data_IF_304468717988
#
_entry.id   IF_304468717988
#
_cell.length_a   1.000
_cell.length_b   1.000
_cell.length_c   1.000
_cell.angle_alpha   90.00
_cell.angle_beta   90.00
_cell.angle_gamma   90.00
#
_symmetry.space_group_name_H-M   'P 1'
#
loop_
_entity.id
_entity.type
_entity.pdbx_description
1 polymer ?
#
# COMPACT_ATOMS: atom_id res chain seq x y z
N UNK A 1 -24.92 32.05 -6.34
CA UNK A 1 -24.42 31.52 -4.98
C UNK A 1 -22.73 31.69 -5.31
N UNK A 2 -22.14 32.10 -4.84
CA UNK A 2 -20.74 32.88 -4.31
C UNK A 2 -19.79 31.37 -4.44
N UNK A 3 -18.91 31.69 -5.54
CA UNK A 3 -17.86 30.42 -5.87
C UNK A 3 -17.08 30.31 -4.84
N UNK A 4 -16.90 31.50 -4.38
CA UNK A 4 -15.99 31.84 -3.23
C UNK A 4 -16.21 31.13 -2.05
N UNK A 5 -17.51 31.03 -1.47
CA UNK A 5 -17.96 30.42 -0.23
C UNK A 5 -17.86 29.18 -0.39
N UNK A 6 -17.81 28.39 -1.60
CA UNK A 6 -17.46 26.59 -2.02
C UNK A 6 -16.12 26.48 -1.61
N UNK A 7 -15.06 27.07 -1.29
CA UNK A 7 -13.58 26.62 -1.57
C UNK A 7 -13.12 26.11 0.21
N UNK A 8 -13.40 26.94 0.63
CA UNK A 8 -13.10 26.57 2.41
C UNK A 8 -13.48 25.67 2.96
N UNK A 9 -12.61 24.46 3.01
CA UNK A 9 -12.66 23.33 3.14
C UNK A 9 -12.52 23.15 4.84
N UNK A 10 -13.60 22.93 5.64
CA UNK A 10 -14.15 23.22 7.26
C UNK A 10 -13.69 21.05 7.74
N UNK A 11 -13.46 21.55 8.52
CA UNK A 11 -13.17 19.25 9.39
C UNK A 11 -14.57 18.99 8.82
N UNK A 12 -15.76 19.96 9.58
CA UNK A 12 -16.44 18.88 9.11
C UNK A 12 -16.93 18.15 7.59
N UNK A 13 -16.17 19.46 6.53
CA UNK A 13 -16.49 19.10 5.54
C UNK A 13 -15.77 17.31 5.18
N UNK A 14 -14.48 17.22 5.55
CA UNK A 14 -13.40 16.21 5.57
C UNK A 14 -14.25 14.91 6.35
N UNK A 15 -14.89 14.65 7.17
CA UNK A 15 -15.24 14.39 8.31
C UNK A 15 -16.23 13.74 7.10
N UNK A 16 -17.27 14.85 6.76
CA UNK A 16 -18.47 14.22 5.79
C UNK A 16 -18.11 13.18 4.43
N UNK A 17 -17.04 14.01 3.87
CA UNK A 17 -16.21 12.65 2.53
C UNK A 17 -15.91 11.37 3.30
N UNK A 18 -14.82 11.47 4.45
CA UNK A 18 -14.63 10.35 4.69
C UNK A 18 -15.85 9.07 4.97
N UNK A 19 -17.12 9.93 5.62
CA UNK A 19 -18.01 8.63 6.13
C UNK A 19 -18.65 8.82 4.82
N UNK A 20 -19.13 9.42 3.57
CA UNK A 20 -19.22 8.97 2.58
C UNK A 20 -18.28 7.99 1.63
N UNK A 21 -17.56 7.55 1.35
CA UNK A 21 -16.65 6.85 0.95
C UNK A 21 -16.57 5.89 2.08
N UNK A 22 -16.68 6.09 3.28
CA UNK A 22 -16.60 4.53 4.58
C UNK A 22 -17.76 3.46 4.22
N UNK A 23 -19.17 4.56 3.55
CA UNK A 23 -20.71 4.00 3.71
C UNK A 23 -20.89 3.43 2.63
N UNK A 24 -20.16 3.59 1.41
CA UNK A 24 -20.43 2.79 0.04
C UNK A 24 -18.65 2.62 -0.51
N UNK A 25 -18.07 1.78 -0.02
CA UNK A 25 -17.23 1.29 -0.52
C UNK A 25 -16.98 0.28 -1.62
N UNK A 26 -16.18 0.44 -2.29
CA UNK A 26 -16.22 -0.30 -3.64
C UNK A 26 -14.99 -1.06 -3.58
N UNK A 27 -14.73 -2.44 -3.76
CA UNK A 27 -13.42 -2.99 -4.30
C UNK A 27 -12.36 -2.85 -5.02
N UNK A 28 -10.90 -2.85 -4.96
CA UNK A 28 -10.16 -3.07 -5.92
C UNK A 28 -10.62 -3.48 -7.34
N UNK A 29 -10.72 -2.63 -8.52
CA UNK A 29 -10.62 -2.43 -9.74
C UNK A 29 -12.59 -2.67 -9.90
N UNK A 30 -12.96 -2.00 -8.93
CA UNK A 30 -14.56 -2.01 -8.77
C UNK A 30 -14.89 -0.25 -8.32
N UNK A 31 -13.99 0.24 -8.48
CA UNK A 31 -14.36 2.09 -7.72
C UNK A 31 -14.94 2.80 -8.82
N UNK A 32 -16.02 1.89 -9.26
CA UNK A 32 -16.80 3.13 -9.90
C UNK A 32 -17.52 4.37 -9.86
N UNK A 33 -18.30 3.91 -8.84
CA UNK A 33 -18.78 4.84 -7.85
C UNK A 33 -17.73 5.98 -6.72
N UNK A 34 -17.05 5.28 -6.21
CA UNK A 34 -15.90 6.38 -5.78
C UNK A 34 -15.16 6.98 -6.77
N UNK A 35 -14.69 6.54 -7.93
CA UNK A 35 -14.15 7.28 -9.05
C UNK A 35 -15.04 8.50 -9.23
N UNK A 36 -15.94 8.28 -9.37
CA UNK A 36 -17.12 9.14 -10.15
C UNK A 36 -17.54 10.12 -9.13
N UNK A 37 -17.36 10.20 -8.00
CA UNK A 37 -17.58 11.01 -6.98
C UNK A 37 -16.74 12.35 -6.92
N UNK A 38 -15.71 11.25 -6.69
CA UNK A 38 -14.19 12.25 -6.70
C UNK A 38 -13.87 13.09 -7.84
N UNK A 39 -14.56 12.49 -8.92
CA UNK A 39 -14.27 13.37 -10.58
C UNK A 39 -15.25 14.74 -10.23
N UNK A 40 -16.77 14.03 -9.82
CA UNK A 40 -17.36 15.25 -9.95
C UNK A 40 -17.39 16.22 -9.30
N UNK A 41 -16.57 16.39 -7.86
CA UNK A 41 -16.38 17.19 -6.75
C UNK A 41 -15.32 17.59 -7.71
N UNK A 42 -14.48 16.95 -8.09
CA UNK A 42 -12.77 17.67 -8.94
C UNK A 42 -13.47 18.98 -10.09
N UNK A 43 -13.93 18.39 -11.05
CA UNK A 43 -14.81 19.36 -12.22
C UNK A 43 -15.91 20.42 -11.91
N UNK A 44 -16.17 20.67 -10.19
CA UNK A 44 -16.87 21.95 -9.86
C UNK A 44 -15.95 23.12 -9.73
N UNK A 45 -14.75 22.46 -9.84
CA UNK A 45 -13.16 23.46 -9.67
C UNK A 45 -12.89 23.95 -10.88
N UNK A 46 -13.42 25.51 -11.21
CA UNK A 46 -12.93 26.08 -12.73
C UNK A 46 -11.55 26.07 -12.80
N UNK A 47 -10.56 25.81 -11.71
CA UNK A 47 -8.96 26.15 -12.21
C UNK A 47 -8.23 25.17 -12.30
N UNK A 48 -8.84 23.35 -12.18
CA UNK A 48 -8.30 22.39 -12.18
C UNK A 48 -8.92 21.75 -13.72
N UNK A 49 -7.60 20.86 -14.10
CA UNK A 49 -7.70 20.02 -15.31
C UNK A 49 -7.85 18.37 -14.76
N UNK A 50 -9.43 18.13 -15.12
CA UNK A 50 -9.72 16.66 -14.53
C UNK A 50 -9.68 15.87 -15.60
N UNK A 51 -9.31 15.01 -15.49
CA UNK A 51 -8.67 13.80 -16.58
C UNK A 51 -9.24 12.46 -15.90
N UNK A 52 -9.22 11.31 -16.64
CA UNK A 52 -9.32 9.97 -15.80
C UNK A 52 -8.20 9.09 -16.56
N UNK A 53 -6.71 8.59 -15.96
CA UNK A 53 -6.03 8.23 -16.41
C UNK A 53 -6.38 6.50 -17.31
N UNK A 54 -6.98 5.84 -16.01
CA UNK A 54 -7.33 4.99 -16.10
C UNK A 54 -8.66 4.75 -16.11
N UNK A 55 -9.45 3.27 -16.14
CA UNK A 55 -10.80 3.39 -15.82
C UNK A 55 -11.25 3.48 -14.53
N UNK A 56 -10.65 3.51 -13.49
CA UNK A 56 -11.13 3.99 -12.03
C UNK A 56 -9.90 4.94 -11.54
N UNK A 57 -8.84 5.43 -12.04
CA UNK A 57 -8.79 6.54 -11.45
C UNK A 57 -8.96 8.04 -11.73
N UNK A 58 -8.84 8.96 -11.36
CA UNK A 58 -9.02 10.41 -11.11
C UNK A 58 -7.62 10.88 -10.76
N UNK A 59 -7.61 12.17 -11.98
CA UNK A 59 -5.96 12.67 -12.03
C UNK A 59 -6.80 14.73 -11.78
N UNK A 60 -6.30 15.08 -11.24
CA UNK A 60 -6.60 16.77 -11.06
C UNK A 60 -5.21 17.37 -11.31
N UNK A 61 -5.43 18.47 -12.17
CA UNK A 61 -3.84 19.40 -12.11
C UNK A 61 -4.67 20.57 -11.97
N UNK A 62 -3.56 21.04 -11.27
CA UNK A 62 -3.46 22.44 -10.67
C UNK A 62 -2.39 23.00 -10.94
N UNK A 63 -2.48 23.82 -12.11
CA UNK A 63 -1.66 24.81 -12.67
C UNK A 63 -0.54 26.29 -11.99
N UNK A 64 0.11 26.53 -11.87
CA UNK A 64 0.46 27.94 -10.93
C UNK A 64 0.52 29.07 -12.02
N UNK A 65 0.74 29.90 -11.17
CA UNK A 65 1.11 31.29 -12.27
C UNK A 65 2.23 31.52 -13.10
N UNK A 66 3.13 30.64 -12.31
CA UNK A 66 4.88 31.14 -12.35
C UNK A 66 5.71 29.47 -12.94
N UNK A 67 6.42 29.39 -13.97
CA UNK A 67 7.60 28.22 -14.10
C UNK A 67 7.57 27.43 -12.72
N UNK A 68 7.95 26.41 -12.52
CA UNK A 68 8.43 25.41 -11.41
C UNK A 68 8.57 24.15 -11.52
N UNK A 69 7.97 23.67 -10.43
CA UNK A 69 8.69 22.06 -10.48
C UNK A 69 7.05 21.62 -10.45
N UNK A 70 7.00 20.28 -11.10
CA UNK A 70 5.91 19.57 -11.09
C UNK A 70 5.38 18.50 -9.87
N UNK A 71 4.68 18.87 -8.68
CA UNK A 71 4.71 17.72 -7.62
C UNK A 71 3.42 16.90 -7.81
N UNK A 72 3.81 15.57 -7.60
CA UNK A 72 2.37 14.60 -7.58
C UNK A 72 2.30 14.53 -6.04
N UNK A 73 0.85 14.15 -5.86
CA UNK A 73 0.56 13.79 -4.39
C UNK A 73 -0.55 12.57 -5.17
N UNK A 74 -0.58 11.60 -4.07
CA UNK A 74 -1.74 10.40 -4.48
C UNK A 74 -2.11 10.21 -2.87
N UNK A 75 -3.19 9.82 -3.06
CA UNK A 75 -4.26 9.33 -2.58
C UNK A 75 -4.96 7.75 -3.15
N UNK A 76 -5.03 6.33 -2.33
CA UNK A 76 -5.77 4.94 -2.65
C UNK A 76 -7.14 5.36 -2.65
N UNK A 77 -8.16 4.56 -3.39
CA UNK A 77 -9.65 4.72 -3.06
C UNK A 77 -10.37 3.15 -3.19
N UNK A 78 -9.60 2.33 -3.21
CA UNK A 78 -10.55 0.82 -2.89
C UNK A 78 -10.33 0.56 -1.54
N UNK A 79 -11.05 -0.66 -1.03
CA UNK A 79 -11.88 -1.04 -0.14
C UNK A 79 -11.36 -2.32 -0.01
N UNK A 80 -11.49 -3.23 1.13
CA UNK A 80 -11.50 -4.92 1.61
C UNK A 80 -12.69 -5.70 1.82
N UNK A 81 -12.37 -6.85 1.32
CA UNK A 81 -13.65 -7.82 1.10
C UNK A 81 -13.65 -8.16 2.72
N UNK A 82 -14.10 -7.37 3.46
CA UNK A 82 -13.79 -7.58 4.94
C UNK A 82 -15.53 -7.41 5.42
N UNK A 83 -16.16 -8.07 6.26
CA UNK A 83 -17.46 -7.75 6.69
C UNK A 83 -17.45 -7.04 8.14
N UNK A 84 -17.64 -5.89 8.14
CA UNK A 84 -17.53 -4.51 8.81
C UNK A 84 -18.65 -5.34 10.34
N UNK A 85 -17.81 -5.19 11.63
CA UNK A 85 -18.25 -5.08 12.89
C UNK A 85 -18.39 -4.08 13.40
N UNK A 86 -18.12 -3.00 13.06
CA UNK A 86 -18.31 -2.02 13.85
C UNK A 86 -19.69 -0.97 14.09
N UNK A 87 -20.43 -0.39 15.37
CA UNK A 87 -21.77 0.22 15.15
C UNK A 87 -21.35 1.64 15.40
N UNK A 88 -21.22 2.18 14.15
CA UNK A 88 -21.52 3.45 14.46
C UNK A 88 -22.59 3.70 12.90
N UNK A 89 -22.52 5.07 13.06
CA UNK A 89 -24.26 5.34 12.05
C UNK A 89 -23.70 5.84 10.70
N UNK A 90 -22.38 5.32 10.05
CA UNK A 90 -21.90 5.37 9.15
C UNK A 90 -21.24 3.90 8.46
N UNK A 91 -21.08 3.09 8.88
CA UNK A 91 -20.63 1.68 8.50
C UNK A 91 -21.01 1.35 7.14
N UNK A 92 -20.44 0.38 6.46
CA UNK A 92 -20.78 0.02 5.32
C UNK A 92 -22.20 -0.44 4.86
N UNK A 93 -22.39 0.13 3.70
CA UNK A 93 -23.96 -0.30 3.53
C UNK A 93 -24.09 -1.64 2.50
N UNK A 94 -22.77 -2.26 2.10
CA UNK A 94 -22.65 -3.35 1.09
C UNK A 94 -21.85 -4.59 2.43
N UNK A 95 -22.31 -5.36 2.66
CA UNK A 95 -21.71 -6.56 3.23
C UNK A 95 -20.76 -7.28 2.66
N UNK A 96 -19.84 -7.50 3.48
CA UNK A 96 -19.01 -7.96 3.14
C UNK A 96 -17.73 -7.15 2.77
N UNK A 97 -18.11 -5.92 2.43
CA UNK A 97 -17.40 -4.85 1.90
C UNK A 97 -16.75 -3.41 2.92
N UNK A 98 -16.06 -3.53 3.51
CA UNK A 98 -15.32 -2.68 4.66
C UNK A 98 -13.97 -1.67 3.94
N UNK A 99 -13.64 -0.66 3.98
CA UNK A 99 -12.75 0.48 4.06
C UNK A 99 -11.85 0.16 5.75
N UNK A 100 -11.31 -1.24 5.43
CA UNK A 100 -10.09 -1.32 6.65
C UNK A 100 -8.92 -0.83 6.46
N UNK A 101 -8.62 -0.36 5.45
CA UNK A 101 -7.07 0.25 5.39
C UNK A 101 -6.86 1.74 5.66
N UNK A 102 -8.12 2.86 5.59
CA UNK A 102 -7.98 3.96 5.94
C UNK A 102 -8.27 4.18 4.66
N UNK A 103 -8.08 4.48 3.58
CA UNK A 103 -8.33 4.64 2.17
C UNK A 103 -9.76 5.82 1.62
N UNK A 104 -10.79 5.59 2.69
CA UNK A 104 -11.80 6.23 2.61
C UNK A 104 -11.47 7.82 3.62
N UNK A 105 -10.50 7.88 4.27
CA UNK A 105 -9.70 8.86 5.03
C UNK A 105 -8.71 9.66 3.79
N UNK A 106 -7.78 8.89 3.10
CA UNK A 106 -6.92 8.97 2.25
C UNK A 106 -7.65 10.25 0.86
N UNK A 107 -9.01 9.89 0.93
CA UNK A 107 -9.86 10.48 -0.29
C UNK A 107 -9.86 11.54 0.46
N UNK A 108 -10.55 11.62 1.33
CA UNK A 108 -11.17 12.38 2.14
C UNK A 108 -9.75 13.83 1.96
N UNK A 109 -8.53 13.95 2.59
CA UNK A 109 -7.71 14.21 2.86
C UNK A 109 -6.98 14.98 1.66
N UNK A 110 -7.20 14.11 0.69
CA UNK A 110 -6.28 14.69 -0.75
C UNK A 110 -7.64 16.35 -1.13
N UNK A 111 -8.39 15.43 -1.20
CA UNK A 111 -9.06 16.52 -1.67
C UNK A 111 -9.68 17.49 -0.86
N UNK A 112 -9.37 17.34 0.52
CA UNK A 112 -8.90 18.69 1.23
C UNK A 112 -7.77 19.20 1.15
N UNK A 113 -6.70 19.01 0.53
CA UNK A 113 -5.31 19.32 0.18
C UNK A 113 -5.66 20.16 -1.49
N UNK A 114 -6.40 19.73 -2.26
CA UNK A 114 -6.74 20.13 -3.47
C UNK A 114 -7.28 21.27 -2.77
N UNK A 115 -8.22 21.74 -2.17
CA UNK A 115 -9.40 22.73 -2.26
C UNK A 115 -8.37 24.22 -1.92
N UNK A 116 -7.16 23.43 -0.41
CA UNK A 116 -6.63 24.23 0.08
C UNK A 116 -5.20 24.98 -0.76
N UNK A 117 -4.86 24.12 -1.49
CA UNK A 117 -4.14 24.80 -2.80
C UNK A 117 -4.45 25.20 -4.14
N UNK A 118 -5.76 25.07 -4.06
CA UNK A 118 -6.56 26.18 -5.08
C UNK A 118 -6.80 27.26 -4.58
N UNK A 119 -6.83 27.70 -3.08
CA UNK A 119 -7.30 29.04 -2.33
C UNK A 119 -5.79 29.68 -2.82
N UNK A 120 -4.55 28.88 -2.30
CA UNK A 120 -2.91 29.23 -2.88
C UNK A 120 -2.71 29.31 -3.89
N UNK A 121 -3.46 29.09 -4.64
CA UNK A 121 -3.12 29.33 -6.69
C UNK A 121 -2.08 30.28 -7.18
N UNK A 122 -2.43 31.65 -6.64
CA UNK A 122 -1.36 32.50 -6.90
C UNK A 122 -0.20 32.24 -6.27
N UNK A 123 0.54 31.87 -4.99
CA UNK A 123 1.78 31.70 -4.71
C UNK A 123 2.07 30.13 -5.32
N UNK A 124 1.47 29.26 -6.07
CA UNK A 124 1.77 28.15 -6.54
C UNK A 124 2.68 28.53 -7.78
N UNK A 125 3.94 28.46 -7.99
CA UNK A 125 5.07 27.98 -9.04
C UNK A 125 5.15 26.20 -9.17
N UNK A 126 4.76 26.23 -10.71
CA UNK A 126 5.22 24.91 -11.16
C UNK A 126 3.25 24.37 -11.43
N UNK A 127 3.14 23.53 -11.21
CA UNK A 127 2.12 22.25 -11.33
C UNK A 127 1.94 21.39 -10.19
N UNK A 128 0.75 21.12 -9.71
CA UNK A 128 0.62 20.21 -8.71
C UNK A 128 -0.62 19.12 -9.17
N UNK A 129 -0.02 17.94 -9.31
CA UNK A 129 -0.99 17.06 -9.65
C UNK A 129 -1.30 16.18 -8.84
N UNK A 130 -2.73 15.98 -8.33
CA UNK A 130 -3.35 15.01 -7.62
C UNK A 130 -3.87 13.62 -7.97
N UNK A 131 -3.19 13.02 -7.69
CA UNK A 131 -3.73 11.62 -8.17
C UNK A 131 -4.41 10.53 -7.23
N UNK A 132 -6.03 10.15 -7.29
CA UNK A 132 -6.95 9.39 -7.13
C UNK A 132 -6.32 7.90 -7.43
N UNK A 133 -6.12 7.37 -6.96
CA UNK A 133 -5.84 5.90 -7.35
C UNK A 133 -6.87 5.22 -7.31
N UNK A 134 -7.07 4.02 -7.76
CA UNK A 134 -7.70 2.83 -7.47
C UNK A 134 -6.82 1.32 -7.13
N UNK A 135 -7.45 0.08 -6.54
CA UNK A 135 -7.17 -1.10 -6.67
C UNK A 135 -5.42 -1.04 -5.93
N UNK A 136 -5.20 -0.12 -4.82
CA UNK A 136 -3.68 -0.49 -3.90
C UNK A 136 -3.60 -1.86 -3.53
N UNK A 137 -4.67 -2.34 -2.93
CA UNK A 137 -4.63 -3.74 -2.10
C UNK A 137 -4.78 -5.18 -2.73
N UNK A 138 -4.60 -4.63 -4.53
CA UNK A 138 -4.65 -6.29 -5.16
C UNK A 138 -4.13 -5.65 -6.47
N UNK A 139 -2.97 -7.08 -6.91
CA UNK A 139 -2.06 -7.20 -7.71
C UNK A 139 -2.80 -7.37 -8.96
N UNK A 140 -2.20 -6.75 -10.20
CA UNK A 140 -1.06 -5.75 -9.88
C UNK A 140 -1.03 -4.57 -9.50
N UNK A 141 -2.14 -3.77 -9.29
CA UNK A 141 -1.91 -2.51 -8.88
C UNK A 141 -2.62 -1.54 -9.84
N UNK A 142 -3.20 -0.34 -9.27
CA UNK A 142 -3.42 0.47 -10.06
C UNK A 142 -2.82 1.20 -9.97
N UNK A 143 -1.48 1.47 -9.50
CA UNK A 143 -0.55 2.68 -10.15
C UNK A 143 0.35 2.24 -10.83
N UNK A 144 1.00 1.10 -11.23
CA UNK A 144 1.68 0.39 -12.90
C UNK A 144 0.30 1.69 -13.60
N UNK A 145 -0.92 0.95 -13.59
CA UNK A 145 -1.76 1.17 -14.74
C UNK A 145 -1.72 2.83 -15.33
N UNK A 146 -2.06 3.60 -13.82
CA UNK A 146 -1.36 4.98 -13.73
C UNK A 146 -0.07 5.34 -14.45
N UNK A 147 0.52 4.91 -13.69
CA UNK A 147 2.44 5.04 -14.78
C UNK A 147 2.52 4.95 -16.14
N UNK A 148 1.75 3.83 -16.64
CA UNK A 148 1.66 3.25 -17.63
C UNK A 148 1.07 4.96 -18.40
N UNK A 149 -0.09 5.04 -17.77
CA UNK A 149 -0.97 6.12 -18.32
C UNK A 149 -0.47 7.53 -18.88
N UNK A 150 0.83 7.33 -18.43
CA UNK A 150 1.35 8.64 -18.12
C UNK A 150 1.39 9.66 -17.17
N UNK A 151 0.60 9.55 -15.87
CA UNK A 151 0.46 10.22 -15.08
C UNK A 151 1.71 11.80 -14.25
N UNK A 152 3.05 10.69 -14.62
CA UNK A 152 4.46 11.23 -13.84
C UNK A 152 5.09 11.43 -14.90
N UNK A 153 4.88 11.45 -15.74
CA UNK A 153 5.75 12.57 -17.24
C UNK A 153 6.09 14.12 -16.66
N UNK A 154 7.22 14.18 -16.25
CA UNK A 154 7.73 15.84 -15.87
C UNK A 154 7.27 15.56 -14.50
N UNK A 155 7.08 14.73 -13.53
CA UNK A 155 6.86 15.08 -12.56
C UNK A 155 8.46 15.31 -11.68
N UNK A 156 8.36 16.13 -10.91
CA UNK A 156 10.04 16.52 -10.32
C UNK A 156 10.09 15.58 -9.02
N UNK A 157 8.54 15.32 -7.67
CA UNK A 157 8.19 15.21 -6.49
C UNK A 157 7.31 14.39 -6.73
N UNK A 158 7.48 13.21 -5.72
CA UNK A 158 5.54 12.43 -5.67
C UNK A 158 6.07 11.95 -4.27
N UNK A 159 4.49 12.71 -3.35
CA UNK A 159 4.29 12.32 -1.88
C UNK A 159 2.96 11.94 -1.50
N UNK A 160 3.18 10.62 -0.67
CA UNK A 160 1.76 9.90 -0.26
C UNK A 160 1.84 9.67 0.80
N UNK A 161 0.75 9.07 1.80
CA UNK A 161 0.56 9.36 3.26
C UNK A 161 -0.14 8.31 3.94
N UNK A 162 -0.56 7.32 4.78
CA UNK A 162 -1.15 6.42 5.21
C UNK A 162 -1.48 7.08 6.54
N UNK A 163 -2.58 6.78 6.95
CA UNK A 163 -3.41 6.97 7.57
C UNK A 163 -2.72 5.24 9.17
N UNK A 164 -2.45 5.76 10.05
CA UNK A 164 -1.42 4.55 10.45
C UNK A 164 -2.19 3.82 11.76
N UNK A 165 -3.20 3.19 12.01
CA UNK A 165 -3.61 2.96 13.13
C UNK A 165 -2.97 2.81 14.45
N UNK A 166 -1.77 1.81 14.08
CA UNK A 166 -0.93 1.82 15.27
C UNK A 166 -0.18 3.09 15.71
N UNK A 167 -0.09 4.83 15.51
CA UNK A 167 0.28 5.37 15.47
C UNK A 167 -0.54 6.14 16.37
N UNK A 168 -0.61 7.24 17.27
CA UNK A 168 -1.39 7.92 18.00
C UNK A 168 -1.43 9.19 17.30
N UNK A 169 -2.78 9.02 17.16
CA UNK A 169 -3.48 10.74 16.65
C UNK A 169 -2.97 12.11 16.80
N UNK A 170 -2.54 13.01 16.23
CA UNK A 170 -1.69 14.05 16.33
C UNK A 170 -0.30 13.55 16.14
N UNK A 171 0.56 12.70 15.97
CA UNK A 171 1.63 11.88 15.29
C UNK A 171 1.73 11.74 13.83
N UNK A 172 2.92 12.94 13.70
CA UNK A 172 3.67 12.60 12.07
C UNK A 172 4.66 11.67 11.74
N UNK A 173 4.69 10.67 11.33
CA UNK A 173 5.81 9.48 11.11
C UNK A 173 6.36 9.22 9.70
N UNK A 174 7.67 9.35 9.89
CA UNK A 174 8.11 9.33 8.37
C UNK A 174 9.55 8.06 8.78
N UNK A 175 10.04 7.48 7.63
CA UNK A 175 11.18 6.63 7.21
C UNK A 175 11.76 7.15 6.23
N UNK A 176 12.78 7.04 6.42
CA UNK A 176 14.56 7.53 5.56
C UNK A 176 14.23 5.77 4.80
N UNK A 177 14.80 6.14 3.41
CA UNK A 177 14.93 4.58 2.81
C UNK A 177 14.42 3.62 2.82
N UNK A 178 14.49 2.58 2.86
CA UNK A 178 13.20 1.50 2.77
C UNK A 178 12.47 1.42 3.75
N UNK A 179 11.26 1.44 3.38
CA UNK A 179 10.31 2.21 4.43
C UNK A 179 9.05 0.71 4.62
N UNK A 180 8.61 0.19 3.56
CA UNK A 180 7.29 -0.52 3.48
C UNK A 180 8.27 -1.82 1.77
N UNK A 181 7.73 -3.08 2.17
CA UNK A 181 8.54 -4.55 2.06
C UNK A 181 7.47 -4.94 0.45
N UNK A 182 8.21 -5.24 -0.45
CA UNK A 182 7.97 -6.32 -1.35
C UNK A 182 6.89 -7.39 -1.22
N UNK A 183 5.62 -7.48 -1.23
CA UNK A 183 5.08 -8.90 -0.99
C UNK A 183 4.89 -9.52 -2.10
N UNK A 184 5.88 -10.82 -2.11
CA UNK A 184 6.01 -12.19 -3.38
C UNK A 184 5.23 -13.40 -2.85
N UNK A 185 4.57 -13.77 -4.09
CA UNK A 185 3.41 -15.40 -3.56
C UNK A 185 4.71 -16.12 -4.30
N UNK A 186 5.03 -17.07 -4.16
CA UNK A 186 5.14 -18.67 -4.48
C UNK A 186 4.51 -19.39 -4.25
N UNK A 187 4.69 -20.41 -5.03
CA UNK A 187 4.01 -21.62 -5.33
C UNK A 187 5.31 -22.85 -5.72
N UNK A 188 4.64 -24.43 -4.72
CA UNK A 188 5.31 -25.24 -5.38
C UNK A 188 4.61 -26.78 -5.78
N UNK A 189 4.95 -27.74 -6.36
CA UNK A 189 4.15 -28.79 -6.36
C UNK A 189 5.20 -29.65 -6.59
N UNK A 190 5.16 -30.78 -5.50
CA UNK A 190 5.84 -31.86 -5.59
C UNK A 190 5.04 -33.02 -6.29
N UNK A 191 5.95 -33.53 -7.22
CA UNK A 191 5.10 -34.66 -7.94
C UNK A 191 6.11 -36.26 -8.00
N UNK A 192 5.59 -36.83 -6.92
CA UNK A 192 6.19 -38.01 -6.50
C UNK A 192 5.83 -39.44 -6.96
N UNK A 193 4.89 -40.18 -6.77
CA UNK A 193 4.88 -41.73 -7.00
C UNK A 193 4.06 -42.09 -5.84
N UNK A 194 2.20 -41.79 -5.90
CA UNK A 194 1.52 -42.57 -5.09
C UNK A 194 1.47 -44.17 -4.75
N UNK A 195 1.02 -44.39 -3.27
CA UNK A 195 0.94 -45.55 -3.67
C UNK A 195 0.35 -45.82 -2.13
N UNK A 196 0.44 -47.60 -1.87
CA UNK A 196 -0.54 -48.43 -0.53
C UNK A 196 0.85 -47.59 0.77
N UNK A 197 0.30 -46.68 1.67
CA UNK A 197 1.05 -46.42 2.83
C UNK A 197 1.67 -47.77 3.54
N UNK A 198 1.90 -49.01 3.55
CA UNK A 198 2.09 -50.07 4.09
C UNK A 198 3.40 -50.38 3.06
N UNK A 199 3.64 -50.25 1.85
CA UNK A 199 4.73 -50.23 1.21
C UNK A 199 5.06 -48.92 0.55
N UNK A 200 5.79 -48.54 0.99
CA UNK A 200 6.76 -47.11 1.28
C UNK A 200 7.95 -47.09 0.09
N UNK A 201 8.25 -48.27 0.11
CA UNK A 201 9.90 -48.54 -0.73
C UNK A 201 9.43 -48.66 -2.94
N UNK A 202 7.96 -48.33 -2.82
CA UNK A 202 7.25 -48.74 -3.97
C UNK A 202 6.83 -47.11 -3.89
N UNK A 203 6.85 -45.99 -3.91
CA UNK A 203 6.56 -45.03 -3.36
C UNK A 203 8.04 -44.08 -3.60
N UNK A 204 7.47 -42.51 -4.01
CA UNK A 204 8.74 -41.48 -3.94
C UNK A 204 7.25 -40.39 -3.56
N UNK A 205 7.38 -40.67 -1.77
CA UNK A 205 6.10 -40.03 -0.56
C UNK A 205 6.60 -38.29 -0.95
N UNK A 206 5.63 -37.59 -1.13
CA UNK A 206 5.33 -36.24 -1.88
C UNK A 206 5.10 -35.33 -0.46
N UNK A 207 4.84 -35.91 0.96
CA UNK A 207 4.60 -35.27 2.13
C UNK A 207 6.18 -35.03 2.92
N UNK A 208 6.50 -36.71 2.39
CA UNK A 208 8.09 -36.53 3.28
C UNK A 208 9.10 -35.84 2.43
N UNK A 209 8.97 -35.47 0.95
CA UNK A 209 10.10 -34.61 -0.07
C UNK A 209 9.26 -33.26 0.74
N UNK A 210 7.83 -33.03 0.84
CA UNK A 210 7.37 -31.09 0.89
C UNK A 210 7.85 -30.69 2.63
N UNK A 211 7.96 -32.02 3.15
CA UNK A 211 8.40 -31.36 4.67
C UNK A 211 9.91 -31.09 4.46
N UNK A 212 10.80 -31.90 4.23
CA UNK A 212 11.49 -31.26 4.33
C UNK A 212 12.04 -30.07 3.50
N UNK A 213 11.08 -29.69 2.13
CA UNK A 213 11.80 -28.27 1.43
C UNK A 213 11.00 -27.29 2.16
N UNK A 214 9.84 -27.67 3.34
CA UNK A 214 9.40 -26.36 4.11
C UNK A 214 10.48 -26.54 5.18
N UNK A 215 11.16 -27.36 5.62
CA UNK A 215 12.40 -27.49 6.61
C UNK A 215 13.63 -26.70 6.13
N UNK A 216 13.68 -26.65 4.78
CA UNK A 216 15.20 -26.51 4.24
C UNK A 216 14.93 -24.79 3.74
N UNK A 217 13.62 -24.15 3.58
CA UNK A 217 12.88 -22.93 3.05
C UNK A 217 13.56 -22.08 4.34
N UNK A 218 13.15 -22.59 5.79
CA UNK A 218 13.83 -21.52 7.02
C UNK A 218 15.33 -21.18 6.94
N UNK A 219 15.77 -22.23 6.18
CA UNK A 219 17.27 -21.32 6.27
C UNK A 219 17.65 -20.35 5.35
N UNK A 220 17.29 -20.10 4.51
CA UNK A 220 17.03 -19.12 3.62
C UNK A 220 17.34 -17.79 4.45
N UNK A 221 16.66 -17.10 5.74
CA UNK A 221 16.69 -16.12 6.61
C UNK A 221 17.30 -16.82 7.63
N UNK A 222 17.81 -17.75 7.91
CA UNK A 222 18.55 -18.16 9.06
C UNK A 222 20.03 -18.41 9.04
N UNK A 223 20.14 -18.25 7.74
CA UNK A 223 21.70 -19.20 7.32
C UNK A 223 22.19 -18.11 6.30
N UNK A 224 20.82 -18.43 4.86
CA UNK A 224 21.69 -17.07 3.86
C UNK A 224 21.69 -15.61 3.81
N UNK A 225 20.43 -15.24 4.70
CA UNK A 225 20.36 -14.01 4.63
C UNK A 225 21.39 -13.29 5.56
N UNK A 226 21.93 -12.27 5.16
CA UNK A 226 22.78 -11.37 5.96
C UNK A 226 21.86 -11.12 7.36
N UNK A 227 22.26 -10.88 8.35
CA UNK A 227 21.31 -10.94 10.05
C UNK A 227 21.01 -9.13 9.66
N UNK A 228 21.55 -8.27 9.33
CA UNK A 228 21.01 -6.80 8.77
C UNK A 228 20.31 -6.87 7.95
N UNK A 229 19.90 -7.44 7.26
CA UNK A 229 18.70 -7.19 6.42
C UNK A 229 17.37 -7.64 6.55
N UNK A 230 16.53 -7.40 6.33
CA UNK A 230 15.22 -7.86 6.03
C UNK A 230 14.41 -9.02 5.24
N UNK A 231 14.37 -9.89 5.95
CA UNK A 231 13.62 -11.17 5.08
C UNK A 231 12.67 -11.65 6.04
N UNK A 232 11.56 -11.77 5.13
CA UNK A 232 10.65 -13.35 5.70
C UNK A 232 10.02 -13.76 4.64
N UNK A 233 10.30 -15.44 4.76
CA UNK A 233 9.75 -16.76 3.92
C UNK A 233 9.39 -17.23 4.64
N UNK A 234 7.90 -17.52 4.92
CA UNK A 234 6.54 -17.90 5.02
C UNK A 234 5.95 -18.80 4.12
N UNK A 235 5.87 -20.09 4.72
CA UNK A 235 4.81 -21.33 4.13
C UNK A 235 3.70 -20.90 4.55
N UNK A 236 2.54 -20.94 3.70
CA UNK A 236 1.26 -20.55 4.09
C UNK A 236 0.33 -21.40 4.13
N UNK A 237 0.25 -22.58 2.95
CA UNK A 237 -0.62 -23.42 2.79
C UNK A 237 0.50 -24.64 2.51
N UNK A 238 0.11 -25.73 2.85
CA UNK A 238 0.12 -27.35 2.64
C UNK A 238 -0.35 -28.06 2.09
N UNK A 239 -0.78 -28.59 1.02
CA UNK A 239 -2.13 -29.52 0.96
C UNK A 239 -1.63 -30.71 0.29
N UNK A 240 -2.19 -32.06 0.55
CA UNK A 240 -1.37 -33.66 -0.17
C UNK A 240 -2.23 -34.60 0.57
N UNK A 241 -2.54 -35.36 0.05
CA UNK A 241 -2.98 -36.60 0.49
C UNK A 241 -4.93 -36.30 0.83
N UNK A 242 -5.70 -37.62 1.17
CA UNK A 242 -7.20 -37.41 0.84
C UNK A 242 -7.18 -38.13 2.13
N UNK A 243 -7.24 -39.70 2.37
CA UNK A 243 -6.90 -40.67 2.95
C UNK A 243 -5.52 -41.42 3.95
N UNK A 244 -6.01 -42.25 5.28
CA UNK A 244 -4.86 -42.06 6.19
C UNK A 244 -4.04 -43.92 5.31
N UNK A 245 -4.36 -44.06 4.35
CA UNK A 245 -4.05 -45.68 3.85
C UNK A 245 -3.01 -45.52 2.28
N UNK A 246 -3.02 -44.11 2.16
CA UNK A 246 -2.42 -43.88 0.69
C UNK A 246 -1.85 -42.84 0.54
N UNK A 247 -0.40 -43.20 0.25
CA UNK A 247 0.63 -42.02 -0.40
C UNK A 247 0.54 -41.17 -1.35
N UNK A 248 0.15 -40.04 -1.06
CA UNK A 248 -0.40 -38.95 -2.52
C UNK A 248 1.05 -39.03 -3.39
N UNK A 249 0.29 -38.84 -5.09
CA UNK A 249 1.20 -38.57 -5.72
C UNK A 249 1.65 -37.43 -5.74
N UNK A 250 0.34 -36.07 -5.73
CA UNK A 250 1.24 -34.64 -5.05
C UNK A 250 1.22 -33.77 -3.89
N UNK A 251 1.61 -33.36 -3.29
CA UNK A 251 1.59 -32.53 -2.28
C UNK A 251 1.88 -30.60 -3.17
N UNK A 252 1.19 -29.62 -2.31
CA UNK A 252 1.15 -28.64 -3.60
C UNK A 252 1.76 -27.85 -1.88
N UNK A 253 2.28 -26.74 -1.77
CA UNK A 253 2.87 -25.82 -0.73
C UNK A 253 3.24 -24.22 -1.55
N UNK A 254 2.47 -23.16 -0.95
CA UNK A 254 2.37 -22.23 -1.38
C UNK A 254 2.49 -21.04 -0.13
N UNK A 255 3.69 -19.99 -0.51
CA UNK A 255 4.03 -19.02 0.25
C UNK A 255 4.40 -17.31 -0.17
N UNK A 256 4.80 -16.90 0.88
CA UNK A 256 5.02 -15.62 0.84
C UNK A 256 6.22 -15.21 1.15
N UNK A 257 6.82 -14.51 0.28
CA UNK A 257 8.36 -13.49 0.65
C UNK A 257 8.25 -12.22 0.93
N UNK A 258 8.26 -11.44 1.85
CA UNK A 258 8.61 -10.16 2.00
C UNK A 258 10.43 -9.62 2.06
N UNK A 259 10.58 -8.49 1.57
CA UNK A 259 11.86 -8.35 1.55
C UNK A 259 12.08 -6.65 1.14
N UNK A 260 12.94 -5.78 2.15
CA UNK A 260 12.70 -4.13 1.81
C UNK A 260 13.90 -3.87 0.68
N UNK A 261 14.32 -4.91 0.23
CA UNK A 261 15.98 -4.36 -0.94
C UNK A 261 15.18 -5.56 -2.13
N UNK A 262 15.65 -4.92 -3.62
CA UNK A 262 15.44 -5.51 -4.61
C UNK A 262 15.98 -6.85 -4.78
N UNK A 263 17.74 -6.37 -4.83
CA UNK A 263 18.41 -7.93 -5.29
C UNK A 263 17.73 -9.08 -4.07
N UNK A 264 17.58 -8.80 -2.98
CA UNK A 264 17.14 -9.63 -1.93
C UNK A 264 16.29 -10.45 -2.40
N UNK A 265 14.98 -9.88 -2.85
CA UNK A 265 14.10 -10.41 -3.27
C UNK A 265 14.46 -11.14 -4.07
N UNK A 266 15.24 -11.02 -5.54
CA UNK A 266 15.48 -11.92 -7.15
C UNK A 266 16.37 -13.25 -6.08
N UNK A 267 17.44 -12.50 -5.62
CA UNK A 267 18.47 -13.45 -4.36
C UNK A 267 17.28 -14.74 -3.75
N UNK A 268 16.35 -14.22 -3.04
CA UNK A 268 15.65 -15.09 -2.26
C UNK A 268 14.57 -16.26 -3.37
N UNK A 269 14.08 -15.44 -4.81
CA UNK A 269 13.64 -16.12 -5.53
C UNK A 269 14.75 -17.84 -6.13
N UNK A 270 15.70 -17.38 -6.32
CA UNK A 270 16.47 -18.40 -7.18
C UNK A 270 17.10 -19.51 -5.90
N UNK A 271 17.02 -18.88 -4.75
CA UNK A 271 17.56 -19.56 -3.28
C UNK A 271 16.29 -20.67 -3.42
N UNK A 272 14.98 -20.31 -3.31
CA UNK A 272 14.05 -21.32 -3.05
C UNK A 272 13.88 -22.30 -4.13
N UNK A 273 14.36 -21.69 -5.22
CA UNK A 273 13.91 -23.00 -6.64
C UNK A 273 15.27 -24.05 -6.30
N UNK A 274 16.46 -23.19 -6.06
CA UNK A 274 17.43 -24.14 -5.61
C UNK A 274 17.24 -25.48 -4.65
N UNK A 275 16.65 -24.98 -3.60
CA UNK A 275 16.59 -25.70 -2.27
C UNK A 275 15.46 -26.93 -2.97
N UNK A 276 14.21 -26.41 -3.62
CA UNK A 276 13.23 -27.22 -3.56
C UNK A 276 13.72 -28.36 -4.97
N UNK A 277 14.75 -27.74 -6.18
CA UNK A 277 15.41 -28.64 -6.73
C UNK A 277 16.47 -29.29 -6.41
N UNK A 278 16.96 -29.15 -5.36
CA UNK A 278 18.13 -30.57 -5.03
C UNK A 278 16.79 -31.26 -3.60
N UNK A 279 16.12 -30.92 -3.00
CA UNK A 279 15.54 -31.70 -2.29
C UNK A 279 14.65 -32.69 -2.91
N UNK A 280 13.96 -32.27 -3.92
CA UNK A 280 13.12 -33.25 -5.44
C UNK A 280 13.65 -34.50 -5.67
N UNK A 281 14.87 -33.83 -6.56
CA UNK A 281 16.45 -34.53 -7.28
C UNK A 281 16.96 -35.80 -5.96
N UNK A 282 17.03 -35.71 -5.06
CA UNK A 282 17.34 -36.37 -4.13
C UNK A 282 16.67 -37.51 -3.66
N UNK A 283 15.13 -37.41 -3.56
CA UNK A 283 14.10 -38.44 -3.70
C UNK A 283 13.57 -39.63 -4.70
N UNK A 284 14.18 -38.74 -6.31
CA UNK A 284 13.51 -38.71 -7.42
C UNK A 284 12.16 -38.46 -7.55
N UNK A 285 11.70 -37.01 -7.02
CA UNK A 285 10.81 -36.53 -7.47
C UNK A 285 10.58 -35.34 -8.44
N UNK A 286 9.51 -35.03 -9.22
CA UNK A 286 9.56 -34.14 -10.19
C UNK A 286 8.91 -32.90 -8.91
N UNK A 287 9.10 -31.85 -9.61
CA UNK A 287 8.80 -30.18 -9.05
C UNK A 287 8.35 -29.49 -10.05
N UNK A 288 7.08 -28.46 -9.98
CA UNK A 288 6.90 -26.87 -10.45
C UNK A 288 7.09 -26.24 -9.25
N UNK A 289 7.98 -24.98 -9.98
CA UNK A 289 7.91 -23.97 -9.23
C UNK A 289 7.52 -22.62 -9.97
N UNK A 290 6.88 -22.03 -9.30
CA UNK A 290 6.16 -20.59 -9.56
C UNK A 290 6.50 -19.68 -9.04
N UNK A 291 6.89 -18.47 -9.17
CA UNK A 291 6.63 -16.66 -8.41
C UNK A 291 6.48 -16.13 -8.78
N UNK A 292 5.38 -15.21 -8.19
CA UNK A 292 5.16 -14.21 -8.28
C UNK A 292 5.32 -13.05 -8.00
N UNK A 293 5.72 -12.32 -8.87
CA UNK A 293 6.65 -10.77 -8.06
C UNK A 293 5.35 -9.63 -7.89
N UNK A 294 5.01 -9.41 -6.81
CA UNK A 294 4.24 -8.62 -6.42
C UNK A 294 5.05 -6.92 -6.30
N UNK A 295 4.19 -6.04 -5.70
CA UNK A 295 4.76 -4.72 -5.22
C UNK A 295 6.58 -4.41 -5.07
N UNK A 296 7.20 -3.35 -5.63
CA UNK A 296 8.73 -3.38 -5.52
C UNK A 296 8.70 -2.61 -4.02
N UNK A 297 9.78 -2.86 -3.47
CA UNK A 297 9.73 -1.77 -2.30
C UNK A 297 9.51 -0.52 -2.03
N UNK A 298 9.14 -0.22 -1.07
CA UNK A 298 8.89 1.00 -1.10
C UNK A 298 10.11 2.18 -0.40
N UNK A 299 10.83 2.69 -1.46
CA UNK A 299 12.32 3.23 -0.85
C UNK A 299 11.91 4.86 -1.16
N UNK A 300 11.91 5.39 0.15
CA UNK A 300 11.51 7.09 0.43
C UNK A 300 13.48 7.52 0.15
N UNK A 301 12.93 8.59 -0.82
CA UNK A 301 13.93 9.25 -1.23
C UNK A 301 14.54 10.57 0.18
N UNK A 302 15.68 10.09 0.55
CA UNK A 302 16.62 11.10 2.14
C UNK A 302 16.11 12.53 1.51
N UNK A 303 15.98 13.50 0.79
CA UNK A 303 16.09 14.37 0.42
C UNK A 303 14.25 15.18 0.36
N UNK A 304 13.73 14.43 -0.11
CA UNK A 304 11.99 14.53 0.35
C UNK A 304 11.54 14.57 1.24
N UNK A 305 11.91 13.28 1.88
CA UNK A 305 11.64 12.50 3.47
C UNK A 305 12.07 13.74 4.37
N UNK A 306 13.19 14.72 4.38
CA UNK A 306 13.68 15.66 5.21
C UNK A 306 13.10 16.49 5.27
N UNK A 307 12.45 17.02 4.29
CA UNK A 307 11.58 18.40 3.43
C UNK A 307 10.24 17.98 4.87
N UNK A 308 9.84 16.71 4.77
CA UNK A 308 8.09 16.41 5.06
C UNK A 308 8.68 16.49 6.75
N UNK A 309 9.61 15.82 7.25
CA UNK A 309 9.91 15.55 8.79
C UNK A 309 10.15 17.28 8.74
N UNK A 310 10.64 18.00 8.86
CA UNK A 310 10.98 19.60 8.93
C UNK A 310 9.97 20.45 8.49
N UNK A 311 9.07 19.80 7.68
CA UNK A 311 7.77 20.55 7.81
C UNK A 311 6.83 20.06 9.17
N UNK A 312 7.06 18.90 9.32
CA UNK A 312 5.91 18.55 10.18
C UNK A 312 6.64 19.23 12.01
N UNK A 313 7.89 18.80 12.05
CA UNK A 313 8.89 19.36 12.92
C UNK A 313 8.04 21.24 13.19
N UNK A 314 7.92 21.88 12.17
CA UNK A 314 7.72 23.21 12.26
C UNK A 314 6.36 23.53 12.88
N UNK A 315 5.34 22.48 11.97
CA UNK A 315 3.98 22.61 12.58
C UNK A 315 3.60 22.03 13.90
N UNK A 316 4.17 21.15 14.52
CA UNK A 316 4.08 20.18 15.59
C UNK A 316 4.56 19.94 16.75
N UNK A 317 6.21 20.55 16.27
CA UNK A 317 7.43 20.05 17.38
C UNK A 317 8.05 18.61 17.41
N UNK A 318 8.61 18.44 18.23
CA UNK A 318 9.59 17.46 18.45
C UNK A 318 8.81 16.01 18.73
N UNK A 319 7.79 16.57 20.05
CA UNK A 319 6.87 15.42 20.34
C UNK A 319 6.38 14.40 19.43
N UNK A 320 5.66 15.40 18.32
CA UNK A 320 4.29 14.58 17.48
C UNK A 320 5.09 14.09 16.06
N UNK A 321 6.51 14.90 15.95
CA UNK A 321 6.84 14.01 14.66
C UNK A 321 8.40 12.17 15.15
N UNK A 322 8.11 11.30 14.35
CA UNK A 322 8.58 10.19 14.78
C UNK A 322 9.01 9.60 13.86
N UNK A 323 10.59 8.85 13.63
CA UNK A 323 11.07 8.22 12.80
C UNK A 323 10.85 7.11 13.16
N UNK A 324 9.69 6.38 12.49
CA UNK A 324 9.28 4.89 12.57
C UNK A 324 10.37 3.82 12.33
N UNK A 325 10.15 2.21 12.94
CA UNK A 325 10.92 1.26 11.77
C UNK A 325 10.16 0.53 10.18
N UNK A 326 10.86 0.17 9.67
CA UNK A 326 10.19 -0.29 8.72
C UNK A 326 9.39 -1.21 8.65
N UNK A 327 8.10 -1.15 7.68
CA UNK A 327 7.00 -2.49 7.62
C UNK A 327 7.43 -3.25 6.84
N UNK A 328 6.83 -4.69 7.05
CA UNK A 328 6.74 -5.89 6.30
C UNK A 328 5.36 -5.70 5.32
N UNK A 329 4.69 -4.90 5.41
CA UNK A 329 3.20 -4.43 4.52
C UNK A 329 4.27 -3.92 3.34
N UNK A 330 2.78 -4.38 2.15
CA UNK A 330 3.35 -4.34 0.88
C UNK A 330 2.50 -2.77 0.34
N UNK A 331 3.18 -1.64 -0.94
CA UNK A 331 2.10 -0.82 -0.62
C UNK A 331 2.70 -0.25 -2.30
N UNK A 332 1.85 -0.05 -3.16
CA UNK A 332 2.28 0.09 -4.76
C UNK A 332 2.38 1.28 -5.24
N UNK A 333 2.65 2.18 -4.45
CA UNK A 333 2.95 3.28 -4.12
C UNK A 333 4.10 3.62 -4.53
N UNK A 334 5.50 2.45 -4.61
CA UNK A 334 6.47 1.82 -5.11
C UNK A 334 6.72 2.26 -6.76
N UNK A 335 5.68 2.06 -7.35
CA UNK A 335 5.60 2.09 -8.88
C UNK A 335 5.72 3.45 -9.41
N UNK A 336 5.07 4.76 -8.50
CA UNK A 336 5.42 6.04 -8.85
C UNK A 336 6.96 6.61 -8.31
N UNK A 337 7.37 5.86 -7.27
CA UNK A 337 9.01 6.06 -7.21
C UNK A 337 9.87 5.74 -7.98
N UNK A 338 9.61 4.92 -8.72
CA UNK A 338 10.18 4.32 -9.92
C UNK A 338 10.48 5.51 -11.25
N UNK A 339 9.80 6.65 -11.04
CA UNK A 339 9.56 7.55 -11.98
C UNK A 339 10.15 9.20 -11.45
N UNK A 340 10.03 9.78 -10.00
CA UNK A 340 10.20 10.57 -9.61
C UNK A 340 10.76 10.44 -8.02
N UNK A 341 11.54 11.42 -7.57
CA UNK A 341 12.04 10.95 -6.14
C UNK A 341 10.91 11.39 -5.60
N UNK A 342 10.72 10.80 -4.29
CA UNK A 342 9.55 10.81 -3.41
C UNK A 342 9.43 10.42 -1.93
N UNK A 343 8.58 10.36 -1.13
CA UNK A 343 8.18 9.61 0.05
C UNK A 343 7.03 9.27 0.57
N UNK A 344 6.71 8.33 1.28
CA UNK A 344 5.38 7.53 1.70
C UNK A 344 5.51 7.53 3.15
N UNK A 345 4.75 9.05 3.76
CA UNK A 345 5.11 9.06 5.50
C UNK A 345 3.59 8.65 6.39
N UNK A 346 3.50 8.66 7.23
CA UNK A 346 2.16 8.00 7.97
C UNK A 346 1.78 9.21 8.81
N UNK A 347 0.39 9.58 9.19
CA UNK A 347 -0.44 9.88 9.98
C UNK A 347 -0.69 9.30 11.12
N UNK A 348 -0.59 9.27 12.09
CA UNK A 348 -1.38 8.57 13.49
C UNK A 348 -2.67 8.85 13.35
N UNK A 349 -3.45 7.55 13.27
CA UNK A 349 -4.89 8.02 13.56
C UNK A 349 -5.47 6.56 14.33
N UNK A 350 -4.84 6.08 15.40
CA UNK A 350 -5.21 5.17 16.49
C UNK A 350 -5.52 6.38 17.47
N UNK A 351 -6.45 5.70 18.54
CA UNK A 351 -6.86 6.69 19.75
C UNK A 351 -7.26 5.80 20.90
N UNK A 352 -6.66 5.30 21.77
CA UNK A 352 -6.53 4.25 23.11
C UNK A 352 -7.78 5.13 23.72
N UNK A 353 -8.10 6.06 23.89
CA UNK A 353 -9.28 7.07 24.86
C UNK A 353 -10.63 7.51 24.04
N UNK A 354 -10.27 6.73 22.80
CA UNK A 354 -11.49 7.06 22.41
C UNK A 354 -11.87 5.02 21.65
N UNK A 355 -11.00 4.36 22.18
CA UNK A 355 -11.63 2.64 21.77
C UNK A 355 -10.82 2.53 20.12
N UNK A 356 -9.99 3.32 19.51
CA UNK A 356 -9.73 3.04 18.16
C UNK A 356 -8.28 2.52 18.27
N UNK A 357 -8.54 1.37 18.20
CA UNK A 357 -7.26 0.45 18.90
C UNK A 357 -7.00 -0.72 17.72
N UNK A 358 -8.31 -1.11 16.92
CA UNK A 358 -7.68 -2.28 15.91
C UNK A 358 -7.10 -2.03 14.54
N UNK A 359 -6.05 -3.18 14.34
CA UNK A 359 -5.14 -2.86 13.26
C UNK A 359 -5.89 -2.53 12.09
N UNK A 360 -5.22 -2.59 10.88
CA UNK A 360 -5.68 -2.88 9.47
C UNK A 360 -6.22 -3.63 9.65
N UNK A 361 -7.11 -4.00 8.44
CA UNK A 361 -7.76 -5.00 7.67
C UNK A 361 -8.32 -5.66 8.74
N UNK A 362 -8.63 -5.40 10.20
CA UNK A 362 -9.92 -5.66 11.04
C UNK A 362 -11.08 -5.31 10.88
N UNK A 363 -12.15 -6.64 11.32
CA UNK A 363 -13.63 -5.98 11.04
C UNK A 363 -13.97 -4.74 11.72
N UNK A 364 -13.36 -4.64 13.32
CA UNK A 364 -13.66 -3.32 13.71
C UNK A 364 -12.44 -1.63 13.62
N UNK A 365 -11.80 -2.12 12.43
CA UNK A 365 -10.61 -0.82 12.07
C UNK A 365 -11.79 0.55 12.13
N UNK A 366 -11.07 1.66 12.29
CA UNK A 366 -11.03 2.85 11.98
C UNK A 366 -10.26 3.67 12.47
N UNK A 367 -10.39 5.02 12.23
CA UNK A 367 -9.45 6.05 12.66
C UNK A 367 -9.91 7.22 13.43
N UNK A 368 -9.12 7.92 14.21
CA UNK A 368 -9.59 9.04 14.67
C UNK A 368 -9.70 10.01 13.30
N UNK A 369 -11.25 10.78 13.40
CA UNK A 369 -10.98 11.74 11.87
C UNK A 369 -10.83 12.86 12.59
N UNK A 370 -9.68 13.19 14.22
CA UNK A 370 -8.70 14.30 14.06
C UNK A 370 -7.46 14.12 13.29
N UNK A 371 -7.22 12.67 12.60
CA UNK A 371 -6.10 12.65 12.17
C UNK A 371 -6.38 13.67 10.60
N UNK A 372 -7.93 13.96 9.91
CA UNK A 372 -8.29 14.12 8.46
C UNK A 372 -7.11 15.65 8.51
N UNK A 373 -7.45 16.52 9.11
CA UNK A 373 -6.88 18.20 9.12
C UNK A 373 -5.52 18.14 9.06
N UNK A 374 -5.40 17.53 10.32
CA UNK A 374 -3.17 16.64 10.29
C UNK A 374 -2.81 16.52 9.11
N UNK A 375 -3.17 15.93 8.56
CA UNK A 375 -2.64 15.37 6.96
C UNK A 375 -3.24 16.49 6.23
N UNK A 376 -3.81 16.92 5.69
CA UNK A 376 -4.01 18.29 4.94
C UNK A 376 -3.18 19.16 5.35
N UNK A 377 -2.90 20.00 6.65
CA UNK A 377 -1.57 20.71 7.13
C UNK A 377 -0.72 20.07 6.67
N UNK A 378 0.05 18.77 7.14
CA UNK A 378 1.01 18.26 6.64
C UNK A 378 1.75 18.79 5.17
N UNK A 379 0.56 17.95 3.85
CA UNK A 379 0.54 17.50 2.92
C UNK A 379 1.04 19.57 2.22
N UNK A 380 -0.59 20.34 2.65
CA UNK A 380 0.33 21.27 1.63
C UNK A 380 0.92 22.25 2.51
N UNK A 381 1.34 22.10 3.64
CA UNK A 381 2.46 23.30 4.15
C UNK A 381 3.99 22.67 3.48
N UNK A 382 3.91 20.93 3.62
CA UNK A 382 5.19 20.30 2.69
C UNK A 382 5.44 20.83 0.96
N UNK A 383 4.17 21.16 0.45
CA UNK A 383 4.17 21.66 -0.92
C UNK A 383 4.70 22.67 -1.45
N UNK A 384 3.42 23.32 -0.54
CA UNK A 384 4.63 25.07 -0.05
C UNK A 384 6.53 25.27 -0.09
N UNK A 385 6.33 24.33 0.85
CA UNK A 385 8.35 24.45 1.17
C UNK A 385 8.87 23.91 -0.09
N UNK A 386 8.12 22.79 -0.77
CA UNK A 386 9.12 22.32 -2.19
C UNK A 386 8.97 23.46 -3.13
N UNK A 387 7.88 24.02 -3.18
CA UNK A 387 7.65 25.33 -4.19
C UNK A 387 8.70 26.31 -3.99
N UNK A 388 8.69 26.65 -2.90
CA UNK A 388 9.60 27.57 -2.09
C UNK A 388 10.90 27.53 -2.43
N UNK A 389 11.49 26.40 -1.45
CA UNK A 389 13.10 25.86 -1.80
C UNK A 389 13.45 25.34 -3.22
N UNK A 390 12.78 25.95 -4.40
CA UNK A 390 13.05 25.20 -6.05
C UNK A 390 13.99 26.28 -6.37
N UNK A 391 14.73 27.37 -5.76
CA UNK A 391 15.99 28.20 -6.15
C UNK A 391 17.02 27.73 -5.72
#
# INVERSE_FOLDING_TARGET
>A
MDVAKKLVVSKNQLIEWRRHFHKYPELSFQEEKTSQFVFDILREIPCLEVSRPTKYSVMARLIGKQPGKTIAVRADMDALPIHEENEFDFISTYPGVMHACGHDGHIAILLGVVHKLVEAREKIKGEIRFLFQHAEENFPGGAEEMVAAGVMEGVDYIIGAHLWASLEVGKVGVIYGPAMAAPDVFKIIIEGKGGHAGIPHETVDSIAIGTQVVSQLQQIVSRLTNPLDSLVVSVTQFHAGTTHNVIPEQAEIEGTVRSLRHELREETEKRIEQIVKHVTEAYGAKYTFSYEYGYRPVVNDYKVTEIIEQTALQLYGRERVTRLQPTMAGEDFSAFLQKAPGTFFFIGAGNKEKGIIYPHHHPRFTIDEDALPIGVQVFVSSIMNFISKGE
#
